data_IF_857882539098
#
_entry.id   IF_857882539098
#
_cell.length_a   1.000
_cell.length_b   1.000
_cell.length_c   1.000
_cell.angle_alpha   90.00
_cell.angle_beta   90.00
_cell.angle_gamma   90.00
#
_symmetry.space_group_name_H-M   'P 1'
#
loop_
_entity.id
_entity.type
_entity.pdbx_description
1 polymer ?
#
# COMPACT_ATOMS: atom_id res chain seq x y z
N UNK A 1 -3.60 25.58 -11.23
CA UNK A 1 -3.10 26.52 -10.03
C UNK A 1 -1.31 25.57 -9.97
N UNK A 2 -0.67 26.70 -10.34
CA UNK A 2 0.49 26.30 -10.32
C UNK A 2 0.96 25.85 -8.84
N UNK A 3 1.43 24.55 -8.41
CA UNK A 3 2.03 24.56 -7.12
C UNK A 3 3.21 24.67 -6.65
N UNK A 4 3.57 25.82 -6.23
CA UNK A 4 4.47 26.51 -5.75
C UNK A 4 5.34 26.15 -4.27
N UNK A 5 4.93 24.50 -3.98
CA UNK A 5 5.70 23.84 -2.61
C UNK A 5 6.36 23.37 -2.83
N UNK A 6 7.25 23.26 -3.89
CA UNK A 6 8.44 23.02 -4.35
C UNK A 6 9.71 23.74 -5.11
N UNK A 7 9.43 25.10 -4.75
CA UNK A 7 9.90 25.87 -5.17
C UNK A 7 11.18 26.15 -4.61
N UNK A 8 12.33 26.10 -5.41
CA UNK A 8 13.91 25.94 -4.90
C UNK A 8 14.38 26.43 -6.31
N UNK A 9 15.52 27.47 -5.65
CA UNK A 9 16.81 27.80 -6.76
C UNK A 9 17.17 26.08 -7.38
N UNK A 10 17.01 26.65 -8.54
CA UNK A 10 17.24 25.55 -9.27
C UNK A 10 17.85 25.83 -10.86
N UNK A 11 18.29 25.03 -11.65
CA UNK A 11 18.70 24.97 -13.23
C UNK A 11 17.20 25.51 -13.50
N UNK A 12 17.48 26.85 -14.85
CA UNK A 12 15.96 26.74 -15.19
C UNK A 12 14.85 25.67 -16.25
N UNK A 13 16.32 24.76 -16.49
CA UNK A 13 16.15 23.77 -17.56
C UNK A 13 15.24 22.25 -17.07
N UNK A 14 15.43 22.45 -15.49
CA UNK A 14 15.40 21.44 -14.83
C UNK A 14 13.17 21.53 -14.95
N UNK A 15 12.66 22.78 -14.97
CA UNK A 15 11.09 22.64 -14.75
C UNK A 15 10.99 22.12 -16.48
N UNK A 16 11.42 22.50 -17.45
CA UNK A 16 11.21 22.33 -18.99
C UNK A 16 11.12 20.62 -18.76
N UNK A 17 12.21 20.14 -18.31
CA UNK A 17 12.81 18.70 -17.85
C UNK A 17 11.53 17.54 -17.65
N UNK A 18 11.06 18.39 -16.65
CA UNK A 18 10.16 18.02 -15.65
C UNK A 18 9.14 17.92 -16.25
N UNK A 19 8.30 18.80 -16.65
CA UNK A 19 6.89 18.99 -17.73
C UNK A 19 7.04 18.20 -18.85
N UNK A 20 7.82 17.69 -19.72
CA UNK A 20 8.08 17.33 -20.81
C UNK A 20 8.06 15.89 -20.17
N UNK A 21 8.75 15.03 -19.67
CA UNK A 21 8.70 13.67 -18.51
C UNK A 21 6.68 13.87 -17.67
N UNK A 22 6.67 14.78 -17.20
CA UNK A 22 5.21 14.08 -17.02
C UNK A 22 4.16 14.30 -18.15
N UNK A 23 4.25 15.07 -19.22
CA UNK A 23 3.52 15.06 -20.04
C UNK A 23 3.15 13.75 -20.73
N UNK A 24 4.59 13.10 -20.99
CA UNK A 24 5.03 11.73 -21.42
C UNK A 24 4.02 10.77 -20.57
N UNK A 25 4.31 10.39 -19.22
CA UNK A 25 3.79 9.70 -18.22
C UNK A 25 2.22 9.92 -18.52
N UNK A 26 1.89 10.56 -18.54
CA UNK A 26 0.33 11.31 -18.40
C UNK A 26 -0.53 10.98 -20.24
N UNK A 27 0.24 11.14 -20.67
CA UNK A 27 -0.29 10.79 -22.70
C UNK A 27 -0.72 9.51 -22.24
N UNK A 28 -0.02 8.77 -22.44
CA UNK A 28 -0.44 7.76 -22.36
C UNK A 28 -1.18 6.71 -21.86
N UNK A 29 -1.87 7.48 -20.40
CA UNK A 29 -3.49 7.37 -19.84
C UNK A 29 -4.49 7.89 -20.61
N UNK A 30 -4.36 8.83 -21.31
CA UNK A 30 -5.62 9.65 -21.78
C UNK A 30 -6.01 9.88 -23.54
N UNK A 31 -5.19 9.29 -24.14
CA UNK A 31 -5.79 8.84 -25.43
C UNK A 31 -6.22 9.87 -25.91
N UNK A 32 -5.72 10.97 -25.59
CA UNK A 32 -6.47 12.58 -27.06
C UNK A 32 -5.77 12.71 -27.77
N UNK A 33 -6.73 12.59 -29.09
CA UNK A 33 -6.28 13.08 -30.11
C UNK A 33 -5.75 14.55 -30.76
N UNK A 34 -4.73 14.74 -31.44
CA UNK A 34 -4.43 16.08 -31.16
C UNK A 34 -3.41 16.61 -30.42
N UNK A 35 -3.15 15.94 -29.67
CA UNK A 35 -2.00 16.29 -28.58
C UNK A 35 -0.61 15.85 -28.92
N UNK A 36 -0.15 14.52 -30.02
CA UNK A 36 1.07 14.29 -30.33
C UNK A 36 2.30 15.15 -30.59
N UNK A 37 1.82 15.98 -31.03
CA UNK A 37 2.95 17.03 -31.19
C UNK A 37 2.85 18.34 -30.32
N UNK A 38 2.60 17.57 -29.12
CA UNK A 38 2.56 18.76 -27.53
C UNK A 38 3.58 19.21 -27.40
N UNK A 39 5.22 18.16 -27.19
CA UNK A 39 6.48 18.48 -26.76
C UNK A 39 7.37 19.47 -27.73
N UNK A 40 7.09 19.21 -28.82
CA UNK A 40 7.65 19.92 -29.98
C UNK A 40 7.10 21.43 -30.02
N UNK A 41 5.90 21.42 -29.95
CA UNK A 41 5.27 22.90 -29.80
C UNK A 41 5.87 23.96 -28.87
N UNK A 42 5.49 22.84 -27.59
CA UNK A 42 6.47 23.51 -26.12
C UNK A 42 7.83 24.49 -26.50
N UNK A 43 8.82 23.28 -26.87
CA UNK A 43 10.09 23.48 -27.39
C UNK A 43 10.27 24.67 -28.17
N UNK A 44 9.68 24.41 -29.42
CA UNK A 44 9.39 25.60 -30.56
C UNK A 44 8.95 27.15 -29.66
N UNK A 45 8.62 26.75 -28.60
CA UNK A 45 7.59 27.85 -28.04
C UNK A 45 8.43 28.48 -27.07
N UNK A 46 9.51 27.48 -26.64
CA UNK A 46 10.81 28.14 -25.48
C UNK A 46 11.64 28.38 -25.94
N UNK A 47 12.58 28.23 -27.14
CA UNK A 47 13.57 28.05 -27.27
C UNK A 47 14.07 29.19 -27.49
N UNK A 48 12.93 30.50 -28.35
CA UNK A 48 13.59 31.74 -28.99
C UNK A 48 14.21 32.59 -27.68
N UNK A 49 15.34 32.69 -28.00
CA UNK A 49 16.39 33.44 -27.19
C UNK A 49 16.92 32.74 -26.31
N UNK A 50 16.79 31.00 -25.56
CA UNK A 50 17.58 30.29 -25.09
C UNK A 50 18.88 29.65 -25.49
N UNK A 51 19.72 29.75 -24.91
CA UNK A 51 20.98 28.99 -25.31
C UNK A 51 20.65 27.83 -25.20
N UNK A 52 21.46 27.00 -26.49
CA UNK A 52 21.52 25.85 -26.60
C UNK A 52 21.73 24.68 -25.28
N UNK A 53 22.53 25.15 -24.72
CA UNK A 53 23.06 24.10 -23.62
C UNK A 53 22.00 24.09 -22.64
N UNK A 54 21.38 24.98 -22.71
CA UNK A 54 20.27 24.66 -21.85
C UNK A 54 18.71 24.44 -22.24
N UNK A 55 17.93 23.42 -23.70
CA UNK A 55 17.99 22.91 -24.23
C UNK A 55 18.14 21.49 -23.76
N UNK A 56 19.91 21.39 -24.09
CA UNK A 56 20.53 20.00 -23.88
C UNK A 56 20.06 19.49 -22.30
N UNK A 57 20.09 20.68 -21.26
CA UNK A 57 20.36 20.09 -20.11
C UNK A 57 18.25 20.05 -19.71
N UNK A 58 17.77 20.53 -20.54
CA UNK A 58 16.31 19.94 -19.92
C UNK A 58 15.77 18.75 -20.81
N UNK A 59 16.97 18.34 -22.00
CA UNK A 59 16.94 17.10 -22.48
C UNK A 59 17.08 16.05 -21.50
N UNK A 60 18.07 16.22 -20.58
CA UNK A 60 18.71 15.45 -19.59
C UNK A 60 18.01 15.32 -18.22
N UNK A 61 17.13 16.61 -17.98
CA UNK A 61 16.21 16.37 -17.24
C UNK A 61 14.93 15.85 -17.23
N UNK A 62 14.40 15.84 -18.43
CA UNK A 62 13.12 14.85 -18.80
C UNK A 62 13.81 13.16 -18.93
N UNK A 63 14.94 13.08 -19.47
CA UNK A 63 15.40 11.85 -19.12
C UNK A 63 15.21 11.19 -17.55
N UNK A 64 16.18 11.92 -17.05
CA UNK A 64 15.65 11.67 -15.44
C UNK A 64 14.47 11.58 -14.88
N UNK A 65 13.45 12.68 -15.31
CA UNK A 65 12.30 12.76 -15.51
C UNK A 65 11.48 11.49 -15.13
N UNK A 66 11.83 10.99 -16.51
CA UNK A 66 11.20 9.55 -16.86
C UNK A 66 11.20 8.68 -16.01
N UNK A 67 12.53 8.45 -15.50
CA UNK A 67 13.11 7.58 -14.68
C UNK A 67 12.04 7.84 -12.75
N UNK A 68 11.98 8.88 -12.50
CA UNK A 68 11.45 9.13 -11.57
C UNK A 68 9.60 9.20 -11.70
N UNK A 69 9.40 9.28 -13.02
CA UNK A 69 8.00 8.73 -13.26
C UNK A 69 8.22 7.27 -12.80
N UNK A 70 8.52 6.72 -13.27
CA UNK A 70 8.48 4.73 -13.48
C UNK A 70 8.93 4.49 -11.78
N UNK A 71 9.61 5.23 -11.32
CA UNK A 71 9.21 4.36 -9.57
C UNK A 71 8.67 5.07 -8.92
N UNK A 72 8.14 6.94 -9.16
CA UNK A 72 7.94 6.96 -7.99
C UNK A 72 5.95 7.03 -8.57
N UNK A 73 5.31 6.72 -9.49
CA UNK A 73 4.27 6.87 -10.11
C UNK A 73 3.34 5.25 -10.71
N UNK A 74 4.45 4.74 -11.18
CA UNK A 74 3.83 3.21 -11.69
C UNK A 74 3.53 2.47 -10.59
N UNK A 75 2.49 1.78 -10.16
CA UNK A 75 2.36 1.26 -8.94
C UNK A 75 2.47 -0.46 -9.37
N UNK A 76 3.09 -0.88 -8.69
CA UNK A 76 4.26 -2.98 -8.59
C UNK A 76 2.83 -3.69 -8.52
N UNK A 77 1.69 -3.36 -8.09
CA UNK A 77 0.38 -3.96 -7.92
C UNK A 77 -0.61 -4.02 -8.78
N UNK A 78 -0.32 -2.92 -10.27
CA UNK A 78 -1.21 -2.84 -11.49
C UNK A 78 -1.05 -4.06 -12.70
N UNK A 79 -1.82 -4.50 -12.92
CA UNK A 79 -1.15 -5.50 -13.96
C UNK A 79 -0.77 -5.73 -15.02
N UNK A 80 -0.24 -4.12 -15.03
CA UNK A 80 0.66 -3.72 -16.29
C UNK A 80 2.12 -2.83 -15.84
N UNK A 81 2.40 -3.07 -14.69
CA UNK A 81 3.39 -2.00 -13.79
C UNK A 81 4.78 -2.41 -15.01
N UNK A 82 4.81 -3.26 -14.91
CA UNK A 82 6.02 -4.03 -15.65
C UNK A 82 6.52 -3.26 -16.84
N UNK A 83 5.43 -3.23 -18.51
CA UNK A 83 5.56 -2.75 -19.31
C UNK A 83 5.33 -1.66 -19.23
N UNK A 84 4.46 -0.68 -17.89
CA UNK A 84 4.86 0.75 -18.02
C UNK A 84 5.74 1.46 -17.53
N UNK A 85 6.34 0.66 -16.41
CA UNK A 85 7.93 0.85 -16.40
C UNK A 85 9.01 0.69 -17.27
N UNK A 86 8.75 -0.60 -17.96
CA UNK A 86 9.64 -0.77 -19.05
C UNK A 86 9.91 0.26 -19.91
N UNK A 87 8.57 0.29 -20.70
CA UNK A 87 8.36 1.66 -21.85
C UNK A 87 9.05 2.92 -20.99
N UNK A 88 8.68 3.53 -19.90
CA UNK A 88 9.13 4.86 -19.38
C UNK A 88 10.51 4.79 -19.20
N UNK A 89 11.69 3.94 -19.33
CA UNK A 89 12.82 3.16 -19.48
C UNK A 89 13.29 3.01 -20.55
N UNK A 90 12.56 2.61 -21.42
CA UNK A 90 12.93 2.77 -22.81
C UNK A 90 12.79 4.48 -23.45
N UNK A 91 11.96 5.29 -23.11
CA UNK A 91 11.63 6.54 -23.69
C UNK A 91 12.81 7.23 -22.55
N UNK A 92 13.21 7.26 -21.47
CA UNK A 92 14.75 7.82 -20.77
C UNK A 92 15.57 7.82 -22.01
N UNK A 93 15.87 6.12 -21.57
CA UNK A 93 17.26 6.13 -22.51
C UNK A 93 17.35 6.70 -24.01
N UNK A 94 16.29 6.41 -24.95
CA UNK A 94 15.99 7.11 -26.38
C UNK A 94 16.53 8.97 -26.16
N UNK A 95 16.34 9.33 -25.20
CA UNK A 95 16.63 10.97 -24.57
C UNK A 95 17.99 10.67 -24.47
N UNK A 96 18.29 9.65 -23.69
CA UNK A 96 19.41 9.74 -23.68
C UNK A 96 20.94 9.11 -24.71
N UNK A 97 20.00 8.71 -25.42
CA UNK A 97 21.11 8.76 -26.37
C UNK A 97 20.82 9.55 -27.65
N UNK A 98 19.81 10.45 -27.90
CA UNK A 98 20.18 11.47 -28.59
C UNK A 98 20.48 12.68 -27.83
N UNK A 99 20.99 12.65 -26.68
CA UNK A 99 21.77 13.65 -26.53
C UNK A 99 23.32 13.45 -26.28
N UNK A 100 23.69 11.93 -26.37
CA UNK A 100 24.77 11.52 -26.47
C UNK A 100 25.63 11.85 -27.75
N UNK A 101 24.60 11.57 -28.84
CA UNK A 101 25.25 11.91 -30.44
C UNK A 101 25.12 13.56 -30.71
N UNK A 102 24.18 14.21 -29.91
CA UNK A 102 24.82 15.68 -30.18
C UNK A 102 25.78 16.16 -29.17
N UNK A 103 25.99 15.56 -28.59
CA UNK A 103 27.32 16.23 -27.34
C UNK A 103 28.23 15.18 -28.26
N UNK A 104 28.54 14.27 -29.52
CA UNK A 104 29.29 13.72 -30.06
C UNK A 104 29.83 12.66 -29.19
N UNK A 105 29.50 12.00 -28.16
CA UNK A 105 29.93 11.17 -27.65
C UNK A 105 29.59 10.13 -27.68
N UNK A 106 30.50 8.68 -28.06
CA UNK A 106 30.88 7.47 -28.55
C UNK A 106 28.81 6.69 -27.85
N UNK A 107 28.29 6.04 -28.19
CA UNK A 107 26.46 5.84 -28.02
C UNK A 107 27.35 4.12 -27.54
N UNK A 108 27.30 3.94 -26.38
CA UNK A 108 27.49 2.40 -25.97
C UNK A 108 26.40 1.15 -26.43
N UNK A 109 26.67 0.35 -27.20
CA UNK A 109 26.24 -0.65 -28.02
C UNK A 109 25.86 -1.45 -26.76
N UNK A 110 24.39 -1.88 -26.94
CA UNK A 110 23.90 -3.23 -25.96
C UNK A 110 23.69 -3.97 -27.32
N UNK A 111 24.09 -4.97 -27.76
CA UNK A 111 22.98 -6.35 -28.33
C UNK A 111 21.69 -6.66 -27.67
N UNK A 112 20.55 -6.66 -28.25
CA UNK A 112 19.28 -7.14 -27.70
C UNK A 112 19.04 -7.70 -28.90
N UNK A 113 19.47 -8.73 -30.11
CA UNK A 113 19.17 -9.23 -30.91
C UNK A 113 18.97 -10.94 -30.52
N UNK A 114 18.34 -11.78 -30.52
CA UNK A 114 16.86 -11.66 -31.32
C UNK A 114 16.12 -13.05 -30.28
N UNK A 115 14.80 -12.85 -29.85
CA UNK A 115 13.62 -13.85 -30.95
C UNK A 115 12.49 -13.30 -30.72
N UNK A 116 12.54 -13.61 -32.06
CA UNK A 116 11.22 -13.10 -33.33
C UNK A 116 10.23 -13.70 -32.85
N UNK A 117 8.93 -12.79 -33.51
CA UNK A 117 7.29 -12.60 -33.19
C UNK A 117 7.23 -13.95 -33.98
N UNK A 118 5.92 -14.71 -33.48
CA UNK A 118 4.91 -15.10 -34.48
C UNK A 118 3.92 -15.70 -33.47
N UNK A 119 2.64 -15.41 -33.46
CA UNK A 119 1.88 -16.52 -33.54
C UNK A 119 0.46 -15.41 -32.72
N UNK A 120 -0.71 -15.20 -34.01
CA UNK A 120 -1.39 -14.21 -33.78
C UNK A 120 -3.01 -15.60 -33.51
N UNK A 121 -3.74 -14.65 -32.86
CA UNK A 121 -5.61 -15.17 -32.55
C UNK A 121 -6.16 -16.61 -32.07
N UNK A 122 -6.53 -16.72 -30.66
CA UNK A 122 -7.66 -17.08 -30.40
C UNK A 122 -7.87 -16.93 -28.76
N UNK A 123 -9.53 -16.31 -28.79
CA UNK A 123 -10.51 -17.08 -27.71
C UNK A 123 -10.21 -17.81 -26.51
N UNK A 124 -10.70 -17.42 -25.21
CA UNK A 124 -11.27 -18.02 -24.28
C UNK A 124 -10.72 -18.71 -23.57
N UNK A 125 -11.24 -18.26 -22.32
CA UNK A 125 -10.78 -19.47 -20.95
C UNK A 125 -9.90 -19.16 -20.17
N UNK A 126 -9.88 -18.67 -19.23
CA UNK A 126 -9.29 -18.68 -17.41
C UNK A 126 -7.44 -17.85 -17.39
N UNK A 127 -7.68 -17.65 -16.77
CA UNK A 127 -6.25 -16.92 -15.98
C UNK A 127 -6.07 -18.33 -14.99
N UNK A 128 -4.43 -18.97 -15.57
CA UNK A 128 -3.56 -20.07 -15.03
C UNK A 128 -3.50 -19.38 -13.65
N UNK A 129 -3.20 -20.24 -12.66
CA UNK A 129 -1.96 -20.03 -11.36
C UNK A 129 -0.55 -19.34 -12.17
N UNK A 130 -0.08 -18.73 -10.97
CA UNK A 130 1.45 -18.35 -10.70
C UNK A 130 2.60 -18.70 -11.72
N UNK A 131 3.07 -18.01 -12.70
CA UNK A 131 4.21 -17.99 -13.06
C UNK A 131 5.68 -17.70 -12.68
N UNK A 132 6.79 -18.44 -12.66
CA UNK A 132 7.83 -18.15 -11.67
C UNK A 132 8.40 -17.26 -12.63
N UNK A 133 8.57 -15.90 -12.21
CA UNK A 133 9.39 -14.70 -12.87
C UNK A 133 11.30 -15.79 -12.65
N UNK A 134 11.28 -15.45 -13.78
CA UNK A 134 12.92 -16.12 -14.12
C UNK A 134 14.32 -15.46 -13.61
N UNK A 135 15.23 -15.59 -13.13
CA UNK A 135 16.22 -15.46 -12.70
C UNK A 135 17.25 -14.01 -13.34
N UNK A 136 16.65 -13.22 -13.82
CA UNK A 136 17.57 -12.29 -14.65
C UNK A 136 17.07 -11.08 -13.43
N UNK A 137 16.47 -10.85 -12.02
CA UNK A 137 15.97 -9.94 -11.48
C UNK A 137 16.87 -9.62 -10.08
N UNK A 138 17.33 -10.21 -10.19
CA UNK A 138 19.07 -10.76 -9.31
C UNK A 138 19.66 -9.11 -8.96
N UNK A 139 19.55 -7.75 -10.21
CA UNK A 139 20.62 -6.80 -10.46
C UNK A 139 20.05 -5.61 -10.25
N UNK A 140 18.68 -5.26 -9.92
CA UNK A 140 17.57 -3.73 -9.98
C UNK A 140 16.99 -3.73 -8.79
N UNK A 141 16.92 -4.26 -7.51
CA UNK A 141 16.31 -3.89 -6.53
C UNK A 141 17.21 -3.66 -5.49
N UNK A 142 18.09 -2.50 -5.85
CA UNK A 142 19.09 -1.79 -4.51
C UNK A 142 18.22 -0.37 -4.07
N UNK A 143 17.46 -0.76 -2.92
CA UNK A 143 16.90 0.91 -2.53
C UNK A 143 17.99 1.02 -1.40
N UNK A 144 18.53 2.50 -1.55
CA UNK A 144 19.59 3.08 -0.77
C UNK A 144 19.37 2.97 1.02
N UNK A 145 17.95 3.36 1.07
CA UNK A 145 17.42 3.83 1.86
C UNK A 145 17.14 2.27 3.24
N UNK A 146 17.45 1.20 2.51
CA UNK A 146 17.64 -0.17 2.95
C UNK A 146 19.25 -0.57 2.56
N UNK A 147 20.02 -0.06 3.58
CA UNK A 147 21.51 -0.47 3.10
C UNK A 147 22.03 -1.96 3.32
N UNK A 148 20.75 -3.08 3.85
CA UNK A 148 21.27 -4.46 3.95
C UNK A 148 20.27 -5.13 2.68
N UNK A 149 19.25 -4.59 2.17
CA UNK A 149 18.34 -5.05 1.35
C UNK A 149 19.23 -5.69 0.34
N UNK A 150 20.58 -5.59 -0.09
CA UNK A 150 21.46 -5.89 -1.38
C UNK A 150 21.97 -7.72 -0.46
N UNK A 151 22.28 -7.10 0.17
CA UNK A 151 23.09 -8.49 1.44
C UNK A 151 21.91 -10.05 1.31
N UNK A 152 21.03 -8.90 1.54
CA UNK A 152 19.60 -10.07 2.14
C UNK A 152 18.94 -10.69 0.59
N UNK A 153 19.01 -9.91 -0.61
CA UNK A 153 18.55 -10.55 -1.78
C UNK A 153 19.82 -11.50 -2.26
N UNK A 154 20.74 -10.92 -1.86
CA UNK A 154 22.08 -12.51 -2.14
C UNK A 154 22.21 -13.40 -1.38
N UNK A 155 21.47 -14.78 -1.70
CA UNK A 155 21.67 -16.26 -1.33
C UNK A 155 22.76 -16.43 -0.62
N UNK A 156 24.30 -16.08 -1.25
CA UNK A 156 25.52 -16.26 -0.32
C UNK A 156 25.92 -15.23 0.47
N UNK A 157 25.40 -14.34 0.93
CA UNK A 157 25.77 -13.71 1.92
C UNK A 157 24.25 -13.93 2.80
N UNK A 158 23.18 -13.84 2.94
CA UNK A 158 21.82 -14.66 3.40
C UNK A 158 22.01 -16.10 4.27
N UNK A 159 22.69 -16.98 3.48
CA UNK A 159 22.84 -18.21 4.13
C UNK A 159 24.05 -18.12 5.13
N UNK A 160 25.07 -16.92 5.49
CA UNK A 160 25.67 -17.12 6.38
C UNK A 160 25.04 -16.23 7.30
N UNK A 161 24.22 -15.58 7.60
CA UNK A 161 22.99 -15.72 8.28
C UNK A 161 22.09 -16.49 9.11
N UNK A 162 21.48 -17.49 7.77
CA UNK A 162 20.60 -18.38 8.15
C UNK A 162 21.33 -19.36 8.79
N UNK A 163 22.57 -19.71 8.65
CA UNK A 163 23.31 -20.65 9.09
C UNK A 163 23.46 -20.83 10.90
N UNK A 164 23.03 -19.56 11.37
CA UNK A 164 22.82 -19.15 13.00
C UNK A 164 21.70 -19.69 13.53
N UNK A 165 20.71 -20.20 12.74
CA UNK A 165 19.52 -20.75 12.76
C UNK A 165 19.23 -22.15 13.52
N UNK A 166 18.54 -22.29 14.28
CA UNK A 166 18.97 -23.71 14.76
C UNK A 166 17.93 -25.17 13.62
N UNK A 167 17.15 -24.67 12.02
CA UNK A 167 17.03 -25.79 12.08
C UNK A 167 18.01 -25.62 11.17
N UNK A 168 19.23 -24.89 11.01
CA UNK A 168 20.33 -25.00 10.02
C UNK A 168 21.11 -26.26 10.66
N UNK A 169 21.74 -27.10 12.11
CA UNK A 169 22.32 -27.55 12.74
C UNK A 169 21.69 -28.89 12.52
N UNK A 170 20.56 -29.42 11.73
CA UNK A 170 20.39 -30.85 11.73
C UNK A 170 20.73 -31.73 9.74
N UNK A 171 21.41 -30.56 9.10
CA UNK A 171 21.45 -30.54 8.20
C UNK A 171 21.79 -29.67 7.05
N UNK A 172 23.36 -30.08 6.28
CA UNK A 172 24.06 -28.59 5.75
C UNK A 172 22.89 -27.53 5.43
N UNK A 173 23.62 -26.51 5.58
CA UNK A 173 23.00 -25.49 5.32
C UNK A 173 22.27 -24.77 3.87
N UNK A 174 21.02 -25.25 3.26
CA UNK A 174 20.56 -25.45 2.10
C UNK A 174 20.57 -23.79 1.52
N UNK A 175 21.00 -23.27 -0.16
CA UNK A 175 21.35 -22.39 -0.30
C UNK A 175 19.52 -21.88 -0.27
N UNK A 176 19.47 -20.25 0.19
CA UNK A 176 18.40 -19.49 -0.38
C UNK A 176 17.96 -19.73 -1.80
N UNK A 177 17.06 -20.17 -1.71
CA UNK A 177 16.47 -19.53 -3.65
C UNK A 177 15.19 -19.14 -4.17
N UNK A 178 14.76 -19.47 -4.78
CA UNK A 178 13.45 -18.35 -5.80
C UNK A 178 12.62 -17.24 -5.29
N UNK A 179 13.73 -15.98 -5.00
CA UNK A 179 13.40 -14.64 -4.27
C UNK A 179 12.47 -13.73 -5.26
N UNK A 180 11.38 -13.77 -4.80
CA UNK A 180 9.71 -12.93 -5.67
C UNK A 180 9.58 -11.95 -4.47
N UNK A 181 9.96 -10.96 -4.96
CA UNK A 181 9.30 -9.67 -4.18
C UNK A 181 7.96 -9.43 -3.84
N UNK A 182 7.39 -9.62 -2.61
CA UNK A 182 6.05 -9.43 -2.96
C UNK A 182 5.42 -8.23 -2.38
N UNK A 183 6.37 -7.05 -2.00
CA UNK A 183 5.98 -5.45 -1.64
C UNK A 183 7.25 -4.77 -0.80
N UNK A 184 7.30 -3.89 -1.91
CA UNK A 184 8.63 -2.97 -1.25
C UNK A 184 8.18 -1.21 -1.05
N UNK A 185 8.41 -0.51 0.16
CA UNK A 185 7.76 0.60 0.55
C UNK A 185 9.58 1.23 0.35
N UNK A 186 9.37 2.45 0.20
CA UNK A 186 11.16 2.67 -0.73
C UNK A 186 11.03 3.56 0.81
N UNK A 187 12.76 3.10 1.16
CA UNK A 187 13.47 3.73 2.14
C UNK A 187 12.55 3.11 3.62
N UNK A 188 12.26 2.26 3.30
CA UNK A 188 11.26 2.02 5.08
C UNK A 188 11.36 0.40 4.96
N UNK A 189 10.90 -0.37 3.89
CA UNK A 189 10.77 -2.05 3.83
C UNK A 189 10.71 -2.78 2.64
N UNK A 190 11.08 -3.79 2.58
CA UNK A 190 10.97 -4.58 1.96
C UNK A 190 10.87 -6.46 1.95
N UNK A 191 9.22 -6.53 1.28
CA UNK A 191 8.87 -8.01 1.87
C UNK A 191 9.68 -9.06 0.30
N UNK A 192 9.52 -10.28 0.76
CA UNK A 192 10.20 -11.18 -0.65
C UNK A 192 9.91 -12.88 -0.01
N UNK A 193 8.99 -13.18 -0.65
CA UNK A 193 8.64 -15.01 -0.86
C UNK A 193 10.55 -15.93 -1.03
N UNK A 194 10.95 -16.40 -0.83
CA UNK A 194 12.16 -17.40 -0.70
C UNK A 194 12.25 -18.82 -0.68
N UNK A 195 12.56 -19.60 -0.90
CA UNK A 195 12.74 -21.38 -0.59
C UNK A 195 14.20 -21.14 -0.10
N UNK A 196 14.19 -22.07 0.96
CA UNK A 196 15.71 -22.36 2.02
C UNK A 196 14.96 -23.81 2.19
N UNK A 197 14.69 -24.26 3.20
CA UNK A 197 14.43 -25.36 3.96
C UNK A 197 12.99 -25.76 3.39
N UNK A 198 12.02 -24.84 3.61
CA UNK A 198 10.64 -24.89 3.28
C UNK A 198 10.39 -23.03 2.58
N UNK A 199 9.14 -23.19 2.18
CA UNK A 199 9.43 -21.67 1.87
C UNK A 199 9.03 -20.50 2.97
N UNK A 200 9.56 -19.48 2.61
CA UNK A 200 9.33 -18.19 3.84
C UNK A 200 9.24 -17.10 2.97
N UNK A 201 8.51 -16.14 3.89
CA UNK A 201 8.93 -14.88 4.03
C UNK A 201 10.23 -13.75 4.70
N UNK A 202 10.95 -13.03 4.14
CA UNK A 202 11.52 -12.49 4.67
C UNK A 202 11.34 -10.88 4.08
N UNK A 203 11.29 -10.21 5.57
CA UNK A 203 10.72 -8.65 5.40
C UNK A 203 11.77 -8.28 6.32
N UNK A 204 12.59 -7.21 5.08
CA UNK A 204 13.90 -6.78 5.72
C UNK A 204 13.53 -5.01 5.76
N UNK A 205 14.01 -4.02 6.97
CA UNK A 205 13.50 -2.89 7.35
C UNK A 205 14.74 -1.98 6.96
N UNK A 206 14.40 -0.53 6.59
CA UNK A 206 15.48 -0.01 7.03
C UNK A 206 16.08 0.68 8.32
N UNK A 207 15.03 0.28 9.44
CA UNK A 207 14.98 0.43 10.96
C UNK A 207 15.50 -0.86 11.74
N UNK A 208 15.80 -0.69 12.99
CA UNK A 208 15.74 -1.56 13.59
C UNK A 208 14.18 -1.89 13.71
N UNK A 209 13.54 -3.60 13.68
CA UNK A 209 12.59 -3.58 13.94
C UNK A 209 11.97 -5.26 15.08
N UNK A 210 13.26 -5.32 15.97
CA UNK A 210 13.10 -6.53 16.61
C UNK A 210 11.89 -6.95 17.28
N UNK A 211 11.34 -5.67 18.02
CA UNK A 211 9.93 -5.75 18.79
C UNK A 211 8.88 -5.95 17.65
N UNK A 212 8.61 -6.07 16.36
CA UNK A 212 8.19 -6.80 15.65
C UNK A 212 7.48 -8.42 16.01
N UNK A 213 9.23 -8.45 16.10
CA UNK A 213 9.48 -10.14 15.98
C UNK A 213 9.01 -10.75 17.73
N UNK A 214 9.43 -9.90 18.34
CA UNK A 214 8.99 -10.21 20.16
C UNK A 214 7.53 -10.37 20.28
N UNK A 215 6.88 -8.91 19.93
CA UNK A 215 5.30 -9.35 20.02
C UNK A 215 4.48 -10.19 19.05
N UNK A 216 5.04 -10.64 17.80
CA UNK A 216 4.49 -11.93 16.90
C UNK A 216 5.00 -13.10 17.61
N UNK A 217 6.06 -13.48 18.64
CA UNK A 217 6.19 -14.70 19.52
C UNK A 217 4.84 -14.46 20.69
N UNK A 218 4.72 -13.55 21.30
CA UNK A 218 4.10 -13.18 22.39
C UNK A 218 2.53 -13.63 21.57
N UNK A 219 2.35 -12.87 20.30
CA UNK A 219 0.45 -13.18 20.16
C UNK A 219 0.65 -14.69 19.33
N UNK A 220 1.54 -15.14 19.17
CA UNK A 220 1.76 -16.89 18.48
C UNK A 220 1.55 -17.46 20.29
N UNK A 221 2.06 -17.26 21.22
CA UNK A 221 2.14 -17.89 21.97
C UNK A 221 0.36 -18.02 23.02
N UNK A 222 -0.05 -16.40 22.66
CA UNK A 222 -1.24 -16.29 23.32
C UNK A 222 -2.54 -17.21 22.59
N UNK A 223 -2.73 -18.31 21.71
CA UNK A 223 -3.38 -19.20 21.08
C UNK A 223 -3.65 -18.51 19.54
N UNK A 224 -2.73 -18.10 19.25
CA UNK A 224 -2.59 -17.71 17.85
C UNK A 224 -1.65 -18.40 16.62
N UNK A 225 -0.56 -19.35 17.12
CA UNK A 225 0.32 -20.20 16.61
C UNK A 225 -0.59 -21.15 15.46
N UNK A 226 0.82 -21.99 14.91
CA UNK A 226 0.45 -22.15 13.66
C UNK A 226 -1.05 -23.61 13.67
N UNK A 227 -0.66 -24.20 14.69
CA UNK A 227 -1.96 -24.83 15.14
C UNK A 227 -3.17 -24.71 15.57
N UNK A 228 -3.74 -23.30 15.74
CA UNK A 228 -4.99 -22.54 15.78
C UNK A 228 -5.32 -22.43 14.57
N UNK A 229 -7.10 -22.23 14.56
CA UNK A 229 -7.73 -21.91 13.48
C UNK A 229 -7.35 -20.00 13.49
N UNK A 230 -7.70 -19.55 14.44
CA UNK A 230 -7.41 -18.37 14.00
C UNK A 230 -5.58 -17.74 14.68
N UNK A 231 -4.79 -17.41 13.34
CA UNK A 231 -3.19 -17.24 13.87
C UNK A 231 -3.10 -16.40 13.27
N UNK A 232 -1.56 -16.37 13.07
CA UNK A 232 -0.56 -15.14 12.30
C UNK A 232 0.49 -16.03 11.64
N UNK A 233 1.61 -15.48 11.04
CA UNK A 233 2.23 -16.31 10.31
C UNK A 233 3.44 -16.73 11.68
N UNK A 234 4.07 -17.67 12.04
CA UNK A 234 4.95 -18.21 12.62
C UNK A 234 6.07 -17.54 12.42
N UNK A 235 6.63 -16.65 13.30
CA UNK A 235 7.78 -15.61 13.55
C UNK A 235 8.76 -16.44 13.96
N UNK A 236 9.77 -16.67 12.53
CA UNK A 236 10.55 -17.61 12.53
C UNK A 236 12.20 -17.50 13.19
N UNK A 237 12.55 -16.21 12.91
CA UNK A 237 13.70 -15.55 13.95
C UNK A 237 13.51 -14.26 12.73
N UNK A 238 14.30 -13.45 13.73
CA UNK A 238 14.92 -11.86 13.38
C UNK A 238 16.50 -12.27 13.11
N UNK A 239 16.96 -11.17 12.63
CA UNK A 239 18.19 -11.38 12.08
C UNK A 239 18.78 -9.96 12.02
N UNK A 240 19.17 -9.49 13.40
CA UNK A 240 19.60 -8.10 13.81
C UNK A 240 21.17 -7.54 12.56
N UNK A 241 21.37 -8.27 12.51
CA UNK A 241 22.67 -7.78 11.42
C UNK A 241 22.10 -7.38 10.09
N UNK A 242 21.26 -7.67 9.55
CA UNK A 242 20.91 -7.34 8.56
C UNK A 242 19.29 -6.59 8.62
N UNK A 243 19.12 -6.96 9.70
CA UNK A 243 17.14 -6.18 10.04
C UNK A 243 15.95 -7.00 9.17
N UNK A 244 16.84 -8.46 9.63
CA UNK A 244 15.65 -9.13 8.62
C UNK A 244 14.15 -9.82 9.51
N UNK A 245 13.29 -10.16 9.58
CA UNK A 245 12.24 -10.87 9.88
C UNK A 245 11.85 -12.07 8.93
N UNK A 246 11.96 -13.06 9.86
CA UNK A 246 11.32 -14.22 8.97
C UNK A 246 10.54 -15.10 9.25
N UNK A 247 9.39 -14.66 8.81
CA UNK A 247 7.94 -15.52 8.69
C UNK A 247 7.74 -16.73 7.95
N UNK A 248 6.67 -17.69 8.53
CA UNK A 248 6.26 -18.95 7.42
C UNK A 248 5.93 -18.03 6.41
N UNK A 249 5.78 -18.69 5.21
CA UNK A 249 5.10 -18.50 4.21
C UNK A 249 4.03 -19.07 4.29
N UNK A 250 2.13 -18.21 4.04
CA UNK A 250 1.01 -18.68 4.04
C UNK A 250 0.33 -18.79 3.15
N UNK A 251 0.31 -19.93 2.34
CA UNK A 251 -0.78 -20.19 1.45
C UNK A 251 -2.36 -20.79 1.15
N UNK A 252 -2.69 -19.42 0.96
CA UNK A 252 -4.51 -18.94 0.81
C UNK A 252 -4.61 -18.85 -0.03
N UNK A 253 -6.25 -17.85 0.15
CA UNK A 253 -7.48 -17.41 -0.71
C UNK A 253 -7.12 -16.04 0.28
N UNK A 254 -7.25 -14.73 -0.24
CA UNK A 254 -6.95 -13.53 -0.21
C UNK A 254 -8.42 -12.93 0.39
N UNK A 255 -8.86 -12.57 1.45
CA UNK A 255 -9.98 -12.11 1.67
C UNK A 255 -10.55 -11.07 0.80
N UNK A 256 -9.48 -10.12 0.57
CA UNK A 256 -9.51 -9.16 -0.27
C UNK A 256 -10.46 -10.03 -1.88
N UNK A 257 -9.83 -11.40 -2.02
CA UNK A 257 -10.50 -11.81 -3.43
C UNK A 257 -11.60 -12.15 -3.29
N UNK A 258 -12.02 -12.70 -1.95
CA UNK A 258 -13.29 -13.28 -1.57
C UNK A 258 -14.21 -11.95 -1.81
N UNK A 259 -13.87 -11.03 -1.15
CA UNK A 259 -14.78 -10.08 -1.24
C UNK A 259 -15.19 -8.92 -2.41
N UNK A 260 -13.71 -9.45 -3.30
CA UNK A 260 -14.21 -8.67 -4.39
C UNK A 260 -14.87 -9.42 -5.33
N UNK A 261 -14.23 -10.83 -5.48
CA UNK A 261 -14.93 -11.98 -6.39
C UNK A 261 -15.85 -13.12 -6.36
N UNK A 262 -16.14 -13.13 -4.97
CA UNK A 262 -17.12 -14.01 -4.17
C UNK A 262 -18.74 -13.88 -4.10
N UNK A 263 -19.47 -14.97 -4.17
CA UNK A 263 -21.21 -14.37 -3.83
C UNK A 263 -20.99 -13.89 -2.54
N UNK A 264 -22.60 -13.57 -2.46
CA UNK A 264 -22.68 -13.21 -0.91
C UNK A 264 -22.53 -14.44 0.21
N UNK A 265 -23.03 -15.34 -0.21
CA UNK A 265 -22.47 -16.83 0.89
C UNK A 265 -21.19 -16.45 1.27
N UNK A 266 -20.17 -16.87 0.41
CA UNK A 266 -18.84 -16.68 0.15
C UNK A 266 -17.84 -15.66 1.24
N UNK A 267 -18.83 -14.32 1.25
CA UNK A 267 -18.99 -12.51 1.08
C UNK A 267 -19.06 -12.95 3.21
N UNK A 268 -20.54 -13.70 3.18
CA UNK A 268 -20.87 -13.57 4.75
C UNK A 268 -20.07 -14.86 5.51
N UNK A 269 -19.68 -15.88 5.43
CA UNK A 269 -18.88 -16.42 5.91
C UNK A 269 -17.03 -15.90 6.09
N UNK A 270 -16.95 -15.43 4.64
CA UNK A 270 -15.41 -14.78 5.26
C UNK A 270 -15.76 -13.11 5.97
N UNK A 271 -16.69 -12.58 6.06
CA UNK A 271 -17.11 -11.77 7.39
C UNK A 271 -16.94 -12.30 8.53
N UNK A 272 -17.99 -13.27 8.90
CA UNK A 272 -17.76 -14.25 10.28
C UNK A 272 -16.41 -14.39 10.57
N UNK A 273 -15.28 -15.18 9.81
CA UNK A 273 -14.16 -16.04 10.09
C UNK A 273 -13.32 -14.43 10.86
N UNK A 274 -13.00 -13.23 9.91
CA UNK A 274 -12.78 -12.14 9.82
C UNK A 274 -13.31 -11.94 11.21
N UNK A 275 -14.43 -11.42 11.71
CA UNK A 275 -15.07 -11.47 13.21
C UNK A 275 -14.54 -11.78 13.87
N UNK A 276 -14.67 -13.21 13.91
CA UNK A 276 -14.48 -14.10 14.75
C UNK A 276 -12.66 -14.11 14.98
N UNK A 277 -11.92 -13.99 14.52
CA UNK A 277 -10.48 -13.73 14.64
C UNK A 277 -10.63 -12.29 15.29
N UNK A 278 -10.99 -11.43 14.66
CA UNK A 278 -10.50 -10.15 15.62
C UNK A 278 -11.01 -10.07 16.96
N UNK A 279 -12.22 -10.51 17.22
CA UNK A 279 -12.96 -10.56 18.79
C UNK A 279 -12.28 -10.98 19.62
N UNK A 280 -11.63 -12.75 18.98
CA UNK A 280 -10.73 -13.27 19.65
C UNK A 280 -9.31 -12.82 20.00
N UNK A 281 -8.47 -12.20 18.96
CA UNK A 281 -7.56 -11.17 19.53
C UNK A 281 -7.52 -10.30 20.42
N UNK A 282 -8.85 -9.42 20.66
CA UNK A 282 -8.78 -8.51 21.64
C UNK A 282 -9.18 -9.18 22.94
N UNK A 283 -9.99 -10.37 22.71
CA UNK A 283 -9.86 -10.72 24.09
C UNK A 283 -8.21 -11.35 24.83
N UNK A 284 -7.71 -11.86 23.77
CA UNK A 284 -6.58 -12.68 24.44
C UNK A 284 -5.35 -12.25 24.13
N UNK A 285 -5.41 -11.52 23.12
CA UNK A 285 -3.83 -10.74 23.12
C UNK A 285 -3.07 -9.97 23.63
N UNK A 286 -1.95 -10.36 24.42
CA UNK A 286 -1.11 -9.01 25.40
C UNK A 286 -1.39 -7.65 24.55
N UNK A 287 -1.96 -7.04 25.19
CA UNK A 287 -1.95 -5.19 24.79
C UNK A 287 -0.65 -4.51 25.37
N UNK A 288 0.28 -5.12 24.21
CA UNK A 288 1.58 -4.57 24.02
C UNK A 288 1.62 -3.76 22.92
N UNK A 289 2.51 -2.77 22.89
CA UNK A 289 3.31 -1.49 21.80
C UNK A 289 2.78 -0.27 22.07
N UNK A 290 2.67 0.68 21.36
CA UNK A 290 2.44 2.21 21.74
C UNK A 290 0.90 2.21 21.95
N UNK A 291 0.44 3.59 22.62
CA UNK A 291 -0.60 3.85 22.76
C UNK A 291 -1.18 4.63 22.17
N UNK A 292 -2.05 4.06 20.92
CA UNK A 292 -2.89 4.89 19.63
C UNK A 292 -3.87 5.54 20.61
N UNK A 293 -3.63 6.83 20.87
CA UNK A 293 -4.97 7.73 21.13
C UNK A 293 -5.43 8.30 20.25
N UNK A 294 -6.81 8.84 19.95
CA UNK A 294 -7.78 9.37 19.53
C UNK A 294 -7.19 10.65 18.95
N UNK A 295 -6.08 11.79 19.92
CA UNK A 295 -5.67 12.21 18.98
C UNK A 295 -4.63 12.24 17.66
N UNK A 296 -4.23 11.19 17.52
CA UNK A 296 -3.47 10.76 16.46
C UNK A 296 -3.93 11.31 15.22
N UNK A 297 -5.77 10.36 15.64
CA UNK A 297 -6.52 10.49 14.35
C UNK A 297 -7.39 11.62 13.75
N UNK A 298 -7.42 12.36 15.20
CA UNK A 298 -8.22 13.73 14.54
C UNK A 298 -6.71 14.64 14.44
N UNK A 299 -5.63 14.62 14.58
CA UNK A 299 -4.41 15.42 13.72
C UNK A 299 -4.63 15.23 12.55
N UNK A 300 -4.49 13.71 11.95
CA UNK A 300 -4.53 13.27 10.73
C UNK A 300 -5.50 13.87 9.74
N UNK A 301 -6.81 13.76 9.85
CA UNK A 301 -7.85 14.24 9.65
C UNK A 301 -7.61 15.23 9.23
N UNK A 302 -7.07 16.59 10.53
CA UNK A 302 -7.29 17.79 10.03
C UNK A 302 -6.19 18.20 9.19
N UNK A 303 -4.83 17.44 8.84
CA UNK A 303 -4.17 17.67 8.20
C UNK A 303 -4.45 17.19 6.80
N UNK A 304 -5.35 16.24 6.77
CA UNK A 304 -5.83 15.83 5.17
C UNK A 304 -6.82 17.03 5.28
N UNK A 305 -7.65 17.41 6.12
CA UNK A 305 -9.00 18.39 5.66
C UNK A 305 -7.65 19.87 4.82
N UNK A 306 -6.69 20.06 5.72
CA UNK A 306 -5.84 21.31 5.39
C UNK A 306 -5.43 20.92 4.26
N UNK A 307 -4.89 19.52 3.57
CA UNK A 307 -4.62 19.20 2.29
C UNK A 307 -5.48 19.21 0.97
N UNK A 308 -6.72 19.09 1.41
CA UNK A 308 -8.04 19.26 0.57
C UNK A 308 -8.24 20.87 0.27
N UNK A 309 -8.11 21.36 1.41
CA UNK A 309 -8.37 23.18 1.08
C UNK A 309 -7.60 23.54 0.17
N UNK A 310 -6.13 23.05 0.36
CA UNK A 310 -5.49 23.63 -0.13
C UNK A 310 -5.72 23.17 -1.82
N UNK A 311 -5.81 22.33 -1.97
CA UNK A 311 -5.81 21.70 -3.29
C UNK A 311 -6.76 22.14 -3.97
N UNK A 312 -8.47 22.69 -3.34
CA UNK A 312 -9.54 23.45 -3.91
C UNK A 312 -10.01 24.04 -2.73
N UNK A 313 -9.75 25.52 -2.91
CA UNK A 313 -10.46 26.10 -1.59
C UNK A 313 -11.92 26.28 -1.81
N UNK A 314 -12.68 25.92 -2.39
CA UNK A 314 -14.01 25.44 -2.07
C UNK A 314 -14.75 24.65 -1.32
N UNK A 315 -13.58 24.09 -0.62
CA UNK A 315 -14.22 22.90 -0.03
C UNK A 315 -13.72 22.97 1.43
N UNK A 316 -13.31 24.44 1.77
CA UNK A 316 -12.31 24.69 3.14
C UNK A 316 -13.46 24.41 4.54
N UNK A 317 -14.75 25.12 3.77
CA UNK A 317 -15.62 25.41 4.34
C UNK A 317 -16.17 23.90 5.23
N UNK A 318 -16.35 23.09 4.27
CA UNK A 318 -16.57 21.75 4.82
C UNK A 318 -15.84 20.79 5.15
N UNK A 319 -14.71 21.11 5.08
CA UNK A 319 -13.26 20.76 5.87
C UNK A 319 -13.40 20.61 7.31
N UNK A 320 -13.33 22.15 7.51
CA UNK A 320 -13.60 22.68 8.52
C UNK A 320 -14.69 22.25 9.53
N UNK A 321 -16.00 22.24 9.05
CA UNK A 321 -17.32 21.46 9.78
C UNK A 321 -16.99 20.43 10.20
N UNK A 322 -16.47 19.62 9.33
CA UNK A 322 -16.29 17.93 9.25
C UNK A 322 -15.25 18.09 10.55
N UNK A 323 -14.02 18.74 10.56
CA UNK A 323 -12.81 18.55 11.42
C UNK A 323 -13.59 19.04 12.80
N UNK A 324 -14.75 20.06 12.94
CA UNK A 324 -14.88 20.32 14.21
C UNK A 324 -16.44 18.95 14.90
N UNK A 325 -16.97 18.60 13.60
CA UNK A 325 -17.81 17.35 14.07
C UNK A 325 -17.26 16.20 14.59
N UNK A 326 -16.01 15.85 13.93
CA UNK A 326 -15.18 15.00 14.18
C UNK A 326 -14.51 14.93 15.75
N UNK A 327 -14.13 16.43 15.79
CA UNK A 327 -13.98 16.52 17.31
C UNK A 327 -14.78 16.34 18.35
N UNK A 328 -15.92 16.43 18.09
CA UNK A 328 -17.07 16.43 18.69
C UNK A 328 -17.45 15.19 19.07
N UNK A 329 -17.69 14.44 18.18
CA UNK A 329 -17.42 12.76 17.94
C UNK A 329 -16.53 12.27 18.84
N UNK A 330 -15.76 12.73 18.89
CA UNK A 330 -14.33 12.19 19.59
C UNK A 330 -14.90 11.43 20.96
N UNK A 331 -14.17 9.79 21.52
CA UNK A 331 -14.49 9.04 22.84
C UNK A 331 -13.59 9.96 23.56
N UNK A 332 -13.91 9.94 24.64
CA UNK A 332 -12.97 10.52 25.57
C UNK A 332 -12.09 9.67 26.37
N UNK A 333 -11.19 10.85 26.45
CA UNK A 333 -10.00 9.46 26.76
C UNK A 333 -10.19 8.82 28.06
N UNK A 334 -10.01 7.39 27.90
CA UNK A 334 -10.27 6.58 29.19
C UNK A 334 -11.59 6.19 29.58
N UNK A 335 -12.52 6.56 28.73
CA UNK A 335 -13.82 6.07 29.14
C UNK A 335 -14.03 4.06 28.67
N UNK A 336 -13.62 4.10 27.39
CA UNK A 336 -13.14 2.58 27.31
C UNK A 336 -11.85 1.60 27.43
N UNK A 337 -12.22 0.41 28.19
CA UNK A 337 -10.93 -0.44 28.25
C UNK A 337 -9.90 -0.30 26.58
N UNK A 338 -8.86 -0.26 26.58
CA UNK A 338 -8.04 -0.22 25.66
C UNK A 338 -7.86 -1.01 25.52
N UNK A 339 -7.34 -2.32 24.29
CA UNK A 339 -7.21 -4.04 24.14
C UNK A 339 -5.42 -3.76 22.96
N UNK A 340 -5.48 -5.15 22.87
CA UNK A 340 -4.37 -5.31 21.88
C UNK A 340 -5.03 -4.97 20.63
N UNK A 341 -3.82 -4.00 19.43
CA UNK A 341 -5.06 -3.75 18.19
C UNK A 341 -3.72 -4.44 16.94
N UNK A 342 -4.16 -5.02 15.67
CA UNK A 342 -3.62 -4.78 14.97
C UNK A 342 -2.63 -3.65 14.31
N UNK A 343 -3.83 -2.73 13.90
CA UNK A 343 -2.97 -1.25 13.71
C UNK A 343 -3.47 -0.64 12.26
N UNK A 344 -3.65 -1.62 11.45
CA UNK A 344 -4.06 -2.04 9.89
C UNK A 344 -5.03 -2.82 9.86
N UNK A 345 -6.22 -3.07 10.48
CA UNK A 345 -7.10 -4.71 10.40
C UNK A 345 -7.75 -4.27 8.91
N UNK A 346 -7.56 -4.94 8.09
CA UNK A 346 -7.80 -4.31 6.81
C UNK A 346 -8.04 -6.26 5.54
N UNK A 347 -9.06 -6.03 4.72
CA UNK A 347 -9.21 -7.34 4.23
C UNK A 347 -8.09 -8.12 3.45
N UNK A 348 -7.00 -7.10 3.02
CA UNK A 348 -5.11 -7.59 2.51
C UNK A 348 -4.81 -8.23 3.56
N UNK A 349 -4.66 -8.12 4.42
CA UNK A 349 -3.84 -8.64 5.94
C UNK A 349 -4.52 -9.74 6.07
N UNK A 350 -5.70 -10.26 5.45
CA UNK A 350 -6.09 -11.55 5.79
C UNK A 350 -5.83 -12.77 4.54
N UNK A 351 -5.70 -13.92 5.37
CA UNK A 351 -5.23 -15.04 4.28
C UNK A 351 -6.30 -16.52 5.05
N UNK A 352 -7.00 -16.98 3.96
CA UNK A 352 -8.21 -17.90 3.96
C UNK A 352 -7.24 -19.20 3.55
N UNK A 353 -6.14 -19.58 4.96
CA UNK A 353 -5.33 -20.87 4.69
C UNK A 353 -6.30 -22.24 4.99
N UNK A 354 -6.07 -23.29 4.68
CA UNK A 354 -6.51 -24.98 4.87
C UNK A 354 -7.02 -24.65 6.09
N UNK A 355 -8.06 -24.52 6.52
CA UNK A 355 -8.31 -24.93 8.28
C UNK A 355 -7.91 -23.31 8.95
N UNK A 356 -7.56 -22.77 8.60
CA UNK A 356 -7.02 -21.48 9.11
C UNK A 356 -7.39 -19.77 8.69
N UNK A 357 -7.51 -19.24 9.73
CA UNK A 357 -7.81 -17.55 9.33
C UNK A 357 -6.70 -16.94 9.78
N UNK A 358 -5.84 -16.48 9.24
CA UNK A 358 -4.37 -15.86 9.35
C UNK A 358 -3.98 -14.32 8.91
N UNK A 359 -4.14 -13.65 10.09
CA UNK A 359 -3.48 -12.38 9.96
C UNK A 359 -1.88 -11.85 10.01
N UNK A 360 -2.05 -11.36 8.55
CA UNK A 360 -0.52 -10.70 8.11
C UNK A 360 -0.38 -8.97 8.88
N UNK A 361 1.08 -8.71 8.51
CA UNK A 361 1.36 -7.38 9.00
C UNK A 361 1.56 -7.37 10.16
N UNK A 362 2.66 -7.33 11.35
CA UNK A 362 2.45 -6.99 12.40
C UNK A 362 3.43 -5.67 12.71
N UNK A 363 3.75 -4.61 11.45
CA UNK A 363 4.46 -3.41 11.07
C UNK A 363 3.74 -2.22 12.43
N UNK A 364 2.50 -1.99 12.49
CA UNK A 364 1.35 -1.06 13.12
C UNK A 364 0.97 -1.16 14.25
N UNK A 365 1.22 -2.50 14.80
CA UNK A 365 0.97 -2.77 16.38
C UNK A 365 0.73 -2.17 17.33
N UNK A 366 -0.31 -2.03 17.81
CA UNK A 366 -0.84 -0.56 19.11
C UNK A 366 -1.64 -1.11 19.72
N UNK A 367 -1.77 -0.34 21.19
CA UNK A 367 -2.75 -0.83 21.90
C UNK A 367 -3.87 0.26 21.91
N UNK A 368 -5.15 0.16 21.20
CA UNK A 368 -6.21 0.87 21.03
C UNK A 368 -7.46 0.70 21.03
N UNK A 369 -8.66 1.47 21.26
CA UNK A 369 -9.83 0.94 21.50
C UNK A 369 -10.15 -0.04 20.74
N UNK A 370 -11.03 -1.44 20.72
CA UNK A 370 -11.35 -1.84 19.96
C UNK A 370 -12.24 -1.67 18.57
N UNK A 371 -12.97 -0.67 18.86
CA UNK A 371 -13.33 0.06 18.07
C UNK A 371 -13.18 0.82 16.66
N UNK A 372 -11.82 1.09 16.48
CA UNK A 372 -11.37 1.14 15.80
C UNK A 372 -11.05 0.09 14.62
N UNK A 373 -9.91 -0.99 14.70
CA UNK A 373 -9.75 -2.17 13.71
C UNK A 373 -11.38 -2.38 13.54
N UNK A 374 -12.44 -2.38 14.30
CA UNK A 374 -13.67 -3.02 13.73
C UNK A 374 -13.94 -1.39 12.51
N UNK A 375 -14.04 -0.72 12.85
CA UNK A 375 -14.44 0.59 11.60
C UNK A 375 -13.47 0.47 10.57
N UNK A 376 -12.05 0.16 10.57
CA UNK A 376 -10.83 0.31 9.58
C UNK A 376 -11.65 -1.02 8.67
N UNK A 377 -12.17 -1.93 8.95
CA UNK A 377 -12.01 -3.67 8.42
C UNK A 377 -13.73 -2.35 7.00
N UNK A 378 -14.42 -2.37 8.52
CA UNK A 378 -15.67 -1.91 7.60
C UNK A 378 -15.65 -1.06 6.28
N UNK A 379 -14.85 0.00 7.09
CA UNK A 379 -14.27 1.06 5.59
C UNK A 379 -13.51 0.33 4.87
N UNK A 380 -12.82 -0.36 5.18
CA UNK A 380 -12.12 -0.89 3.92
C UNK A 380 -12.94 -1.45 2.81
N UNK A 381 -13.86 -2.35 3.09
CA UNK A 381 -15.00 -3.30 2.36
C UNK A 381 -15.75 -2.22 1.58
N UNK A 382 -16.31 -1.07 2.51
CA UNK A 382 -17.01 -0.45 1.69
C UNK A 382 -15.96 0.82 0.50
N UNK A 383 -15.01 0.83 0.32
CA UNK A 383 -13.97 1.61 -0.63
C UNK A 383 -13.55 0.03 -1.25
N UNK A 384 -13.25 -1.32 -0.75
CA UNK A 384 -13.37 -2.51 -1.77
C UNK A 384 -14.94 -2.23 -2.76
N UNK A 385 -15.52 -2.22 -2.07
CA UNK A 385 -17.18 -2.27 -2.93
C UNK A 385 -17.43 -1.03 -3.59
N UNK A 386 -16.92 0.20 -3.27
CA UNK A 386 -16.82 1.18 -3.86
C UNK A 386 -16.11 1.17 -5.62
N UNK A 387 -15.11 0.49 -5.53
CA UNK A 387 -13.89 0.44 -6.20
C UNK A 387 -14.34 -1.06 -7.25
N UNK A 388 -14.88 -1.80 -7.01
CA UNK A 388 -14.75 -3.24 -7.70
C UNK A 388 -16.33 -3.53 -8.24
N UNK A 389 -17.57 -2.86 -7.37
CA UNK A 389 -18.34 -3.94 -6.97
C UNK A 389 -19.70 -2.33 -7.60
N UNK A 390 -19.19 -0.87 -7.64
CA UNK A 390 -20.10 -0.34 -8.34
C UNK A 390 -20.32 0.53 -7.44
N UNK A 391 -20.76 0.37 -6.16
CA UNK A 391 -20.91 1.05 -4.86
C UNK A 391 -20.38 0.51 -3.57
N UNK A 392 -20.40 1.62 -2.84
CA UNK A 392 -19.45 1.58 -1.41
C UNK A 392 -20.52 0.49 -0.66
N UNK A 393 -21.70 0.75 -0.87
CA UNK A 393 -23.39 -0.17 0.34
C UNK A 393 -22.74 -1.84 -0.69
N UNK A 394 -22.24 -2.05 -1.38
CA UNK A 394 -22.53 -3.82 -2.35
C UNK A 394 -22.00 -4.23 -1.10
N UNK A 395 -21.47 -4.53 -0.01
CA UNK A 395 -20.76 -5.18 1.32
C UNK A 395 -21.19 -4.71 2.24
N UNK A 396 -22.52 -4.16 2.41
CA UNK A 396 -23.45 -3.74 3.62
C UNK A 396 -23.37 -5.17 4.44
N UNK A 397 -23.93 -5.78 3.87
CA UNK A 397 -24.49 -7.28 4.38
C UNK A 397 -23.38 -8.22 5.04
N UNK A 398 -22.15 -7.83 4.10
CA UNK A 398 -20.89 -8.93 5.09
C UNK A 398 -20.36 -7.61 5.85
N UNK A 399 -20.29 -6.44 6.20
CA UNK A 399 -19.98 -5.62 7.13
C UNK A 399 -20.96 -5.52 8.28
N UNK A 400 -22.37 -5.47 7.78
CA UNK A 400 -23.40 -6.21 9.62
C UNK A 400 -22.87 -7.40 10.13
N UNK A 401 -23.15 -8.83 9.15
CA UNK A 401 -22.93 -9.74 9.62
C UNK A 401 -20.99 -9.87 9.96
N UNK A 402 -20.30 -9.26 9.65
CA UNK A 402 -19.01 -8.95 10.64
C UNK A 402 -19.11 -8.31 11.90
N UNK A 403 -19.36 -7.24 12.00
CA UNK A 403 -20.31 -6.43 13.30
C UNK A 403 -20.79 -7.23 14.32
N UNK A 404 -21.61 -8.01 13.35
CA UNK A 404 -22.80 -8.96 14.69
C UNK A 404 -22.37 -9.94 15.05
N UNK A 405 -21.00 -10.63 14.18
CA UNK A 405 -20.34 -11.86 14.78
C UNK A 405 -19.74 -11.69 15.87
N UNK A 406 -18.98 -10.14 15.32
CA UNK A 406 -17.64 -9.63 16.52
C UNK A 406 -18.52 -9.87 18.23
N UNK A 407 -19.77 -8.85 17.62
CA UNK A 407 -20.23 -8.52 19.29
C UNK A 407 -20.98 -10.13 19.86
N UNK A 408 -21.35 -11.25 19.10
CA UNK A 408 -21.91 -12.31 19.63
C UNK A 408 -20.49 -13.12 20.24
N UNK A 409 -19.14 -13.08 19.34
CA UNK A 409 -18.07 -13.80 19.62
C UNK A 409 -17.35 -12.85 21.18
N UNK A 410 -17.56 -12.18 21.93
CA UNK A 410 -17.05 -11.82 23.05
C UNK A 410 -16.58 -10.16 22.51
N UNK A 411 -16.93 -9.61 21.70
CA UNK A 411 -16.22 -8.57 21.61
C UNK A 411 -17.26 -7.08 22.15
N UNK A 412 -16.13 -6.37 22.31
CA UNK A 412 -16.36 -5.49 23.34
C UNK A 412 -17.49 -4.38 22.90
N UNK A 413 -19.01 -4.87 23.91
CA UNK A 413 -20.59 -4.61 23.35
C UNK A 413 -20.89 -2.93 23.20
N UNK A 414 -19.83 -2.05 23.23
CA UNK A 414 -20.10 -0.54 23.29
C UNK A 414 -19.32 -0.17 22.07
N UNK A 415 -18.85 -0.99 21.14
CA UNK A 415 -17.97 -0.50 19.69
C UNK A 415 -18.74 0.06 19.12
N UNK A 416 -20.46 -0.52 18.78
CA UNK A 416 -21.24 0.71 18.32
C UNK A 416 -21.76 2.03 18.24
N UNK A 417 -21.30 2.22 19.67
CA UNK A 417 -21.44 3.66 20.28
C UNK A 417 -20.27 4.79 19.26
N UNK A 418 -18.96 3.90 19.19
CA UNK A 418 -17.92 4.77 18.72
C UNK A 418 -17.68 4.41 17.29
N UNK A 419 -18.52 3.71 16.15
CA UNK A 419 -18.16 3.51 14.69
C UNK A 419 -17.83 4.63 14.48
N UNK A 420 -19.22 5.17 14.48
CA UNK A 420 -19.47 6.44 13.69
C UNK A 420 -17.82 7.28 13.64
N UNK A 421 -17.69 7.99 14.76
CA UNK A 421 -16.50 8.78 14.67
C UNK A 421 -15.15 7.33 13.93
N UNK A 422 -14.75 6.97 14.65
CA UNK A 422 -13.65 6.08 13.55
C UNK A 422 -14.20 5.74 12.13
N UNK A 423 -15.15 5.49 11.61
CA UNK A 423 -15.53 5.53 10.36
C UNK A 423 -15.19 6.79 9.43
N UNK A 424 -15.65 7.92 10.02
CA UNK A 424 -15.49 9.06 9.73
C UNK A 424 -13.95 9.45 9.86
N UNK A 425 -13.29 9.21 10.23
CA UNK A 425 -12.01 9.55 10.44
C UNK A 425 -11.24 8.64 9.05
N UNK A 426 -11.53 6.86 9.04
CA UNK A 426 -11.08 6.47 8.17
C UNK A 426 -11.11 6.44 6.57
N UNK A 427 -12.45 7.26 6.42
CA UNK A 427 -13.02 7.76 5.32
C UNK A 427 -11.61 8.87 4.37
N UNK A 428 -11.17 9.53 6.01
CA UNK A 428 -10.30 10.64 5.51
C UNK A 428 -9.00 10.26 5.33
N UNK A 429 -8.36 9.02 5.71
CA UNK A 429 -7.20 8.60 5.68
C UNK A 429 -6.60 8.68 4.32
N UNK A 430 -7.30 7.88 3.00
CA UNK A 430 -7.10 7.38 2.04
C UNK A 430 -6.50 8.57 1.00
N UNK A 431 -6.10 8.18 0.02
CA UNK A 431 -5.62 8.63 -1.28
C UNK A 431 -4.97 9.81 -1.41
N UNK A 432 -3.88 10.19 -0.25
CA UNK A 432 -2.93 11.58 0.10
C UNK A 432 -2.02 11.78 -1.21
N UNK A 433 -1.82 10.73 -1.87
CA UNK A 433 -1.07 10.92 -3.48
C UNK A 433 -2.04 11.28 -4.24
N UNK A 434 -3.05 11.10 -4.46
CA UNK A 434 -4.21 11.37 -5.44
C UNK A 434 -4.71 12.59 -5.52
N UNK A 435 -4.80 13.68 -4.16
CA UNK A 435 -5.22 14.53 -4.00
C UNK A 435 -3.51 15.41 -3.98
N UNK A 436 -2.42 15.05 -3.74
CA UNK A 436 -0.92 16.34 -3.79
C UNK A 436 -0.52 15.96 -5.21
N UNK A 437 -1.11 14.96 -6.19
CA UNK A 437 -0.65 14.97 -7.51
C UNK A 437 -1.85 15.66 -8.44
N UNK A 438 -2.75 16.04 -7.67
CA UNK A 438 -4.31 16.12 -8.51
C UNK A 438 -4.61 15.19 -9.73
N UNK A 439 -4.35 13.91 -9.61
CA UNK A 439 -4.39 12.88 -10.42
C UNK A 439 -5.73 12.91 -11.07
N UNK A 440 -5.86 12.55 -11.85
CA UNK A 440 -7.61 12.73 -12.65
C UNK A 440 -8.84 12.46 -11.99
N UNK A 441 -9.61 12.41 -11.80
CA UNK A 441 -11.01 12.09 -10.90
C UNK A 441 -10.76 12.46 -9.31
N UNK A 442 -9.44 13.58 -8.94
CA UNK A 442 -9.32 13.35 -7.79
C UNK A 442 -10.56 13.89 -6.91
N UNK A 443 -10.86 14.88 -7.42
CA UNK A 443 -12.33 15.75 -7.09
C UNK A 443 -13.56 15.31 -6.32
N UNK A 444 -13.50 14.17 -7.31
CA UNK A 444 -14.85 13.41 -6.80
C UNK A 444 -14.47 12.10 -6.11
N UNK A 445 -13.05 12.13 -5.56
CA UNK A 445 -12.81 10.92 -4.63
C UNK A 445 -12.58 11.62 -3.70
N UNK A 446 -12.51 12.86 -3.22
CA UNK A 446 -12.53 13.52 -2.58
C UNK A 446 -14.08 14.23 -1.69
N UNK A 447 -14.91 14.14 -2.90
CA UNK A 447 -16.40 14.61 -2.77
C UNK A 447 -16.84 13.38 -1.83
N UNK A 448 -16.50 12.13 -2.54
CA UNK A 448 -16.92 10.82 -1.57
C UNK A 448 -16.29 10.32 -0.58
N UNK A 449 -15.48 10.93 0.04
CA UNK A 449 -14.76 10.96 0.61
C UNK A 449 -15.09 11.71 2.06
N UNK A 450 -16.06 13.13 1.83
CA UNK A 450 -16.66 13.87 2.52
C UNK A 450 -17.70 13.54 2.88
N UNK A 451 -18.63 12.52 2.01
CA UNK A 451 -19.32 12.32 1.98
C UNK A 451 -19.93 11.39 2.93
N UNK A 452 -19.01 10.59 3.02
CA UNK A 452 -19.02 9.22 3.78
C UNK A 452 -18.90 9.47 4.90
N UNK A 453 -18.14 10.74 5.27
CA UNK A 453 -17.27 10.53 6.45
C UNK A 453 -18.57 11.76 7.46
N UNK A 454 -19.64 12.66 6.64
CA UNK A 454 -20.54 13.11 7.08
C UNK A 454 -21.84 12.58 7.13
N UNK A 455 -21.92 11.05 6.10
CA UNK A 455 -22.86 10.07 6.49
C UNK A 455 -22.74 9.26 7.39
N UNK A 456 -21.62 9.19 7.77
CA UNK A 456 -20.92 8.15 9.29
C UNK A 456 -21.19 8.82 10.50
N UNK A 457 -20.95 10.35 10.74
CA UNK A 457 -20.78 10.95 11.56
C UNK A 457 -22.55 11.23 11.68
N UNK A 458 -23.73 11.36 10.76
CA UNK A 458 -25.20 11.76 11.17
C UNK A 458 -25.65 10.56 11.78
N UNK A 459 -25.08 9.05 10.95
CA UNK A 459 -25.85 8.33 11.89
C UNK A 459 -25.24 7.95 13.13
N UNK A 460 -24.69 8.24 13.90
CA UNK A 460 -23.69 8.08 15.35
C UNK A 460 -24.99 9.22 15.85
N UNK A 461 -24.74 10.09 15.58
CA UNK A 461 -25.86 11.15 15.81
C UNK A 461 -27.22 11.14 16.48
N UNK A 462 -27.85 10.15 15.49
CA UNK A 462 -29.23 9.63 15.76
C UNK A 462 -29.38 8.34 16.10
N UNK A 463 -28.11 7.95 16.73
CA UNK A 463 -28.21 7.04 17.55
C UNK A 463 -27.96 6.81 18.85
N UNK A 464 -27.96 8.08 19.58
CA UNK A 464 -27.76 8.47 21.04
C UNK A 464 -29.37 8.00 21.78
N UNK A 465 -29.27 7.37 22.55
CA UNK A 465 -30.30 7.29 23.50
C UNK A 465 -31.14 8.34 24.26
N UNK A 466 -31.74 9.27 23.95
CA UNK A 466 -32.40 10.29 24.55
C UNK A 466 -32.72 11.71 24.09
N UNK A 467 -33.94 11.17 23.71
CA UNK A 467 -35.16 12.50 23.09
C UNK A 467 -36.28 11.32 22.76
N UNK A 468 -36.55 10.87 23.61
CA UNK A 468 -38.15 10.72 23.83
C UNK A 468 -38.88 10.97 24.71
N UNK A 469 -39.69 11.56 24.43
CA UNK A 469 -40.97 12.99 25.76
C UNK A 469 -40.99 11.85 26.22
#
# INVERSE_FOLDING_TARGET
MMDFGTVRLADPALDVGCFLADWQFWDVESHQAGLEKMPENFLAGYAPGVPKERLMRARLYEAMGLIKCAVRRVQLFEHDWASRVAELVERSQVRLNDLQLSLGMPAKRQSLTEVHEQETASSLSHPPSAAPVNSSCRSAVIDPGISTLATVLNGEELVKHLGALPCSQRGGTPRPSEFTVLSWHNADRCTFRFVFQTELVGKVYATDRHDVHEVMEKISRSGFGQADEYSIPQPVAYLPAVRLLLQEWVEGTSANEVFKQGDGPQSTEAAKRCARWLARFHALAPPVGPIAGVERLLSQGERKCQLIAQADPSLADRCADLSERLRAAAPAPGSFPLCASQGDFWERQIIFAAGRTVVLDWDDYDVADPARDVAHFIVSLEKLAGKHLGSTRALDDASSVFLQTYLEEGGESRVPERLSFYKAAFWLRWWKNAIQTRAPGWRKLVDMMLEESFTSLAAGAGARPGQRQ
#
